data_IF_641483852699
#
_entry.id   IF_641483852699
#
_cell.length_a   1.000
_cell.length_b   1.000
_cell.length_c   1.000
_cell.angle_alpha   90.00
_cell.angle_beta   90.00
_cell.angle_gamma   90.00
#
_symmetry.space_group_name_H-M   'P 1'
#
loop_
_entity.id
_entity.type
_entity.pdbx_description
1 polymer ?
#
# COMPACT_ATOMS: atom_id res chain seq x y z
N UNK A 1 -8.18 18.61 -5.97
CA UNK A 1 -7.11 17.77 -5.31
C UNK A 1 -7.38 18.23 -3.76
N UNK A 2 -6.75 19.22 -3.52
CA UNK A 2 -6.50 19.82 -1.99
C UNK A 2 -8.08 19.83 -1.35
N UNK A 3 -8.63 20.71 -2.31
CA UNK A 3 -10.19 21.11 -1.69
C UNK A 3 -10.67 19.99 -1.42
N UNK A 4 -11.37 18.86 -1.91
CA UNK A 4 -11.00 17.13 -1.64
C UNK A 4 -11.10 16.58 -0.86
N UNK A 5 -9.63 17.11 -0.31
CA UNK A 5 -8.71 16.35 0.66
C UNK A 5 -9.55 16.86 1.82
N UNK A 6 -9.33 18.26 2.15
CA UNK A 6 -9.82 19.02 2.91
C UNK A 6 -11.23 18.75 3.84
N UNK A 7 -12.06 18.90 2.62
CA UNK A 7 -13.58 18.26 2.73
C UNK A 7 -13.67 16.57 3.86
N UNK A 8 -13.17 15.82 2.84
CA UNK A 8 -12.97 14.44 3.49
C UNK A 8 -12.62 13.99 5.04
N UNK A 9 -11.10 14.73 5.12
CA UNK A 9 -10.24 14.37 6.28
C UNK A 9 -10.13 15.81 6.67
N UNK A 10 -10.78 16.93 6.70
CA UNK A 10 -10.61 18.04 7.63
C UNK A 10 -9.14 18.55 7.79
N UNK A 11 -8.85 18.45 6.73
CA UNK A 11 -7.17 18.88 6.92
C UNK A 11 -7.36 20.90 6.25
N UNK A 12 -5.87 21.55 5.83
CA UNK A 12 -6.39 22.37 5.40
C UNK A 12 -4.48 22.77 4.20
N UNK A 13 -4.81 21.78 3.32
CA UNK A 13 -4.18 21.55 2.02
C UNK A 13 -4.68 22.72 1.32
N UNK A 14 -3.53 23.75 0.60
CA UNK A 14 -3.51 23.74 -0.68
C UNK A 14 -3.58 23.62 -2.32
N UNK A 15 -3.10 24.41 -2.95
CA UNK A 15 -2.88 23.61 -4.23
C UNK A 15 -1.16 23.68 -4.27
N UNK A 16 -0.29 24.14 -4.11
CA UNK A 16 1.14 23.81 -3.29
C UNK A 16 1.56 22.63 -2.66
N UNK A 17 0.77 22.18 -1.93
CA UNK A 17 1.26 20.91 -0.95
C UNK A 17 1.13 19.90 -2.57
N UNK A 18 0.38 20.07 -3.59
CA UNK A 18 0.13 18.78 -3.91
C UNK A 18 1.20 18.65 -5.55
N UNK A 19 1.77 17.49 -5.37
CA UNK A 19 2.53 17.17 -6.90
C UNK A 19 1.95 16.05 -7.53
N UNK A 20 1.49 16.64 -9.16
CA UNK A 20 1.03 15.94 -9.59
C UNK A 20 2.35 14.85 -9.93
N UNK A 21 2.03 13.18 -10.36
CA UNK A 21 3.00 12.44 -10.94
C UNK A 21 2.13 11.26 -11.50
N UNK A 22 2.90 11.31 -12.13
CA UNK A 22 2.57 9.24 -13.15
C UNK A 22 2.28 8.50 -12.51
N UNK A 23 1.15 8.36 -11.84
CA UNK A 23 1.10 7.52 -10.84
C UNK A 23 1.52 7.07 -9.46
N UNK A 24 1.48 6.24 -8.55
CA UNK A 24 2.22 6.25 -7.20
C UNK A 24 3.45 6.46 -7.27
N UNK A 25 3.93 5.09 -8.16
CA UNK A 25 5.11 4.87 -8.45
C UNK A 25 6.14 5.46 -8.52
N UNK A 26 5.71 6.72 -9.48
CA UNK A 26 6.24 8.06 -9.80
C UNK A 26 6.66 8.72 -8.59
N UNK A 27 5.30 9.30 -8.13
CA UNK A 27 5.62 9.72 -6.84
C UNK A 27 6.63 9.46 -5.50
N UNK A 28 6.74 8.25 -5.13
CA UNK A 28 7.64 7.21 -4.13
C UNK A 28 9.01 7.42 -4.65
N UNK A 29 9.52 7.23 -6.08
CA UNK A 29 10.50 7.88 -6.66
C UNK A 29 10.76 9.07 -6.65
N UNK A 30 10.08 9.81 -6.61
CA UNK A 30 10.11 11.55 -6.62
C UNK A 30 10.58 11.96 -5.02
N UNK A 31 9.67 11.41 -4.16
CA UNK A 31 9.93 11.47 -2.37
C UNK A 31 11.46 10.84 -2.31
N UNK A 32 11.90 9.41 -2.52
CA UNK A 32 12.98 8.74 -2.22
C UNK A 32 13.92 9.50 -3.02
N UNK A 33 14.32 9.86 -4.17
CA UNK A 33 15.18 10.64 -4.84
C UNK A 33 15.42 12.01 -3.90
N UNK A 34 14.68 12.67 -3.55
CA UNK A 34 14.35 13.94 -2.93
C UNK A 34 15.15 13.83 -1.60
N UNK A 35 14.48 12.93 -0.78
CA UNK A 35 15.42 12.53 0.31
C UNK A 35 16.56 11.82 1.12
N UNK A 36 16.62 10.80 -0.16
CA UNK A 36 18.41 9.88 0.26
C UNK A 36 19.51 10.51 -0.08
N UNK A 37 20.21 10.11 0.62
CA UNK A 37 21.49 10.18 0.34
C UNK A 37 21.83 8.70 -0.10
N UNK A 38 23.28 8.27 -0.57
CA UNK A 38 23.78 6.82 -0.36
C UNK A 38 24.11 6.39 0.78
N UNK A 39 23.90 5.25 1.22
CA UNK A 39 23.68 4.74 2.21
C UNK A 39 22.48 4.76 3.52
N UNK A 40 22.02 5.77 3.26
CA UNK A 40 20.61 6.14 4.40
C UNK A 40 19.49 5.13 4.07
N UNK A 41 19.18 4.95 5.22
CA UNK A 41 17.76 3.24 5.03
C UNK A 41 16.59 4.31 5.16
N UNK A 42 15.64 3.16 4.60
CA UNK A 42 14.16 3.31 4.21
C UNK A 42 13.88 2.04 5.26
N UNK A 43 13.11 2.36 5.89
CA UNK A 43 12.33 1.03 7.06
C UNK A 43 10.85 0.54 6.19
N UNK A 44 10.29 -0.80 5.77
CA UNK A 44 8.99 -1.34 5.67
C UNK A 44 8.20 -2.41 6.22
N UNK A 45 7.51 -2.36 6.24
CA UNK A 45 6.77 -4.05 7.24
C UNK A 45 6.52 -4.79 6.51
N UNK A 46 7.10 -5.85 6.04
CA UNK A 46 6.49 -7.20 5.28
C UNK A 46 4.63 -7.55 6.22
N UNK A 47 4.35 -8.03 5.12
CA UNK A 47 4.27 -8.33 3.94
C UNK A 47 4.52 -6.99 3.32
N UNK A 48 5.02 -6.61 1.93
CA UNK A 48 5.24 -4.97 1.09
C UNK A 48 4.99 -5.48 0.14
N UNK A 49 4.94 -5.00 -0.60
CA UNK A 49 5.00 -4.12 -1.95
C UNK A 49 6.17 -4.56 -2.73
N UNK A 50 7.00 -5.47 -3.44
CA UNK A 50 7.79 -5.84 -3.91
C UNK A 50 8.85 -4.44 -4.24
N UNK A 51 8.35 -3.78 -4.78
CA UNK A 51 9.00 -2.18 -5.97
C UNK A 51 9.65 -1.60 -5.17
N UNK A 52 9.79 -1.43 -3.98
CA UNK A 52 9.47 -0.37 -2.65
C UNK A 52 11.62 -0.94 -2.51
N UNK A 53 11.84 -2.35 -2.22
CA UNK A 53 13.55 -2.50 -2.64
C UNK A 53 14.07 -1.53 -3.85
N UNK A 54 13.35 -1.64 -4.95
CA UNK A 54 14.31 -1.40 -6.36
C UNK A 54 13.86 0.05 -5.93
N UNK A 55 12.81 0.82 -5.99
CA UNK A 55 13.09 1.94 -5.38
C UNK A 55 13.79 2.67 -4.85
N UNK A 56 13.86 1.91 -3.55
CA UNK A 56 15.10 3.00 -2.66
C UNK A 56 16.36 2.33 -3.25
N UNK A 57 16.74 1.78 -3.72
CA UNK A 57 18.27 1.53 -4.33
C UNK A 57 18.63 1.70 -5.43
N UNK A 58 17.20 2.38 -6.66
CA UNK A 58 17.97 3.41 -7.43
C UNK A 58 18.48 4.68 -7.22
N UNK A 59 18.19 4.86 -5.79
CA UNK A 59 18.91 6.21 -5.24
C UNK A 59 19.84 5.80 -4.12
N UNK A 60 20.80 4.58 -4.09
CA UNK A 60 21.81 4.17 -2.99
C UNK A 60 21.63 4.11 -1.84
N UNK A 61 20.27 3.72 -1.20
CA UNK A 61 19.71 3.32 -0.68
C UNK A 61 19.47 2.29 -0.44
N UNK A 62 19.35 1.84 1.69
CA UNK A 62 19.22 0.68 1.81
C UNK A 62 17.73 0.14 2.09
N UNK A 63 17.26 -0.93 2.06
CA UNK A 63 15.93 -0.71 2.59
C UNK A 63 15.80 -1.95 3.55
N UNK A 64 15.22 -1.50 4.60
CA UNK A 64 15.54 -2.29 6.11
C UNK A 64 13.65 -3.01 5.75
N UNK A 65 13.79 -4.31 6.46
CA UNK A 65 12.44 -4.74 6.53
C UNK A 65 11.96 -5.01 7.46
N UNK A 66 11.01 -5.24 8.43
CA UNK A 66 10.64 -5.15 9.67
C UNK A 66 10.00 -6.39 9.60
N UNK A 67 9.99 -7.90 10.21
CA UNK A 67 9.38 -9.27 10.13
C UNK A 67 7.86 -9.33 10.51
N UNK A 68 6.87 -9.61 9.25
CA UNK A 68 5.70 -9.84 9.03
C UNK A 68 5.25 -10.22 11.02
N UNK A 69 4.15 -10.05 11.25
CA UNK A 69 2.87 -9.94 11.79
C UNK A 69 2.11 -10.91 10.93
N UNK A 70 2.03 -12.37 11.64
CA UNK A 70 1.22 -13.12 11.04
C UNK A 70 0.04 -13.28 11.45
N UNK A 71 -0.44 -12.74 13.00
CA UNK A 71 -1.74 -12.93 13.44
C UNK A 71 -2.78 -11.72 12.71
N UNK A 72 -2.62 -10.84 12.33
CA UNK A 72 -3.18 -9.79 12.27
C UNK A 72 -2.56 -9.33 10.62
N UNK A 73 -1.75 -9.00 10.29
CA UNK A 73 -1.02 -8.09 9.61
C UNK A 73 -0.81 -6.59 10.00
N UNK A 74 -1.33 -6.23 11.25
CA UNK A 74 -0.54 -4.77 11.56
C UNK A 74 0.89 -4.63 11.88
N UNK A 75 1.88 -3.66 11.65
CA UNK A 75 3.32 -3.72 12.22
C UNK A 75 3.58 -4.18 13.42
N UNK A 76 4.61 -4.67 12.74
CA UNK A 76 5.21 -5.36 14.50
C UNK A 76 6.42 -4.27 15.02
N UNK A 77 5.43 -3.22 16.11
CA UNK A 77 6.02 -2.34 16.40
C UNK A 77 7.25 -2.52 17.43
N UNK A 78 7.63 -3.40 18.21
CA UNK A 78 8.47 -3.48 18.33
C UNK A 78 9.74 -3.52 17.90
N UNK A 79 10.37 -4.56 17.19
CA UNK A 79 11.32 -4.61 15.76
C UNK A 79 11.14 -3.57 15.52
N UNK A 80 9.91 -2.67 14.51
CA UNK A 80 10.05 -1.89 14.17
C UNK A 80 11.03 -0.12 15.18
N UNK A 81 10.68 -0.22 16.29
CA UNK A 81 11.54 0.68 16.90
C UNK A 81 12.64 0.27 17.04
N UNK A 82 13.39 -0.85 17.46
CA UNK A 82 14.60 -1.72 17.25
C UNK A 82 15.37 -1.35 16.13
N UNK A 83 14.72 -1.42 15.07
CA UNK A 83 15.35 -0.93 13.66
C UNK A 83 15.72 0.48 13.18
N UNK A 84 15.06 1.26 13.95
CA UNK A 84 15.09 3.06 13.18
C UNK A 84 16.60 3.14 14.45
N UNK A 85 17.42 3.69 13.18
CA UNK A 85 19.07 4.14 13.78
C UNK A 85 18.95 5.52 13.34
N UNK A 86 20.29 6.55 13.27
CA UNK A 86 20.80 7.31 12.70
C UNK A 86 20.78 7.78 10.89
N UNK A 87 21.18 6.60 10.59
CA UNK A 87 20.96 6.61 9.21
C UNK A 87 19.21 6.39 9.00
N UNK A 88 18.44 6.01 9.52
CA UNK A 88 17.31 5.93 9.17
C UNK A 88 16.50 6.94 8.78
N UNK A 89 16.35 7.49 7.28
CA UNK A 89 15.51 8.64 6.99
C UNK A 89 14.02 9.10 5.93
N UNK A 90 13.85 7.61 6.40
CA UNK A 90 12.11 7.38 6.04
C UNK A 90 11.44 6.24 6.41
N UNK A 91 10.06 6.06 6.24
CA UNK A 91 9.44 4.83 6.12
C UNK A 91 8.67 4.54 5.76
N UNK A 92 8.42 3.83 5.09
CA UNK A 92 6.62 3.39 3.86
C UNK A 92 5.93 2.30 4.78
N UNK A 93 4.61 2.95 4.10
CA UNK A 93 3.86 2.15 4.85
C UNK A 93 2.63 2.38 3.62
N UNK A 94 2.23 1.26 3.46
CA UNK A 94 0.91 0.69 2.61
C UNK A 94 -0.32 1.03 3.14
N UNK A 95 -1.08 1.22 3.22
CA UNK A 95 -2.62 1.09 3.76
C UNK A 95 -3.64 1.62 3.10
N UNK A 96 -4.95 0.64 2.38
CA UNK A 96 -5.18 -0.74 2.42
C UNK A 96 -3.73 -1.19 1.99
N UNK A 97 -3.31 -2.52 2.62
CA UNK A 97 -1.94 -3.18 2.29
C UNK A 97 -2.29 -4.42 1.20
N UNK A 98 -1.22 -3.81 -0.06
CA UNK A 98 -0.74 -4.96 -0.59
C UNK A 98 0.22 -6.03 -0.03
N UNK A 99 0.23 -7.81 0.12
CA UNK A 99 -0.91 -7.89 -0.32
C UNK A 99 -2.08 -8.72 0.71
N UNK A 100 -2.21 -7.77 1.75
CA UNK A 100 -3.14 -8.65 3.04
C UNK A 100 -4.71 -8.02 2.89
N UNK A 101 -4.57 -6.25 2.07
CA UNK A 101 -5.96 -5.91 2.21
C UNK A 101 -6.23 -6.06 4.08
N UNK A 102 -5.05 -5.85 4.46
CA UNK A 102 -5.50 -4.91 5.94
C UNK A 102 -5.53 -3.56 6.30
N UNK A 103 -6.37 -2.99 6.70
CA UNK A 103 -5.88 -1.42 6.66
C UNK A 103 -5.14 -1.67 8.60
N UNK A 104 -4.31 -0.35 8.67
CA UNK A 104 -3.61 0.07 9.66
C UNK A 104 -4.55 0.83 10.43
N UNK A 105 -4.92 0.20 11.59
CA UNK A 105 -5.83 1.06 12.40
C UNK A 105 -5.15 2.24 13.10
N UNK A 106 -6.19 3.37 13.51
CA UNK A 106 -5.81 4.27 14.36
C UNK A 106 -4.44 4.05 15.06
N UNK A 107 -4.94 3.16 16.16
CA UNK A 107 -3.76 3.04 17.49
C UNK A 107 -2.59 2.94 16.48
N UNK A 108 -2.46 1.86 15.43
CA UNK A 108 -0.84 1.61 15.19
C UNK A 108 -0.39 2.86 14.61
N UNK A 109 -1.04 3.75 13.77
CA UNK A 109 -0.57 5.05 13.42
C UNK A 109 -0.55 6.10 14.52
N UNK A 110 -0.54 6.00 15.62
CA UNK A 110 -0.54 6.97 16.97
C UNK A 110 0.82 6.35 17.08
N UNK A 111 0.69 4.85 17.30
CA UNK A 111 1.96 3.97 17.85
C UNK A 111 3.27 4.55 16.92
N UNK A 112 3.23 4.63 15.53
CA UNK A 112 4.07 4.41 14.68
C UNK A 112 4.73 6.04 14.66
N UNK A 113 3.47 6.77 14.96
CA UNK A 113 4.00 8.28 15.12
C UNK A 113 4.52 8.39 16.27
N UNK A 114 4.88 8.28 17.59
CA UNK A 114 4.94 8.58 18.63
C UNK A 114 6.20 7.77 18.99
N UNK A 115 6.36 6.33 17.85
CA UNK A 115 8.03 5.51 17.73
C UNK A 115 9.15 6.99 17.18
N UNK A 116 8.50 7.26 16.43
CA UNK A 116 9.12 8.03 15.11
C UNK A 116 9.52 9.41 16.21
N UNK A 117 8.68 10.57 16.65
CA UNK A 117 8.48 11.23 17.55
C UNK A 117 9.97 11.43 18.57
N UNK A 118 9.82 9.89 19.30
CA UNK A 118 10.78 9.50 20.08
C UNK A 118 12.68 9.53 19.70
N UNK A 119 12.34 8.71 18.54
CA UNK A 119 13.54 8.29 17.39
C UNK A 119 14.37 9.46 16.81
N UNK A 120 13.34 10.25 16.51
CA UNK A 120 13.36 11.56 16.11
C UNK A 120 14.54 12.31 17.10
N UNK A 121 13.88 12.63 18.18
CA UNK A 121 14.71 13.03 19.16
C UNK A 121 15.72 12.76 20.05
N UNK A 122 15.78 11.24 19.58
CA UNK A 122 17.16 10.31 20.26
C UNK A 122 18.48 10.69 19.48
N UNK A 123 17.92 10.54 18.00
CA UNK A 123 19.07 10.73 17.09
C UNK A 123 19.34 12.21 16.47
N UNK A 124 18.46 13.05 16.77
CA UNK A 124 18.75 14.59 16.38
C UNK A 124 18.46 14.61 14.89
N UNK A 125 17.94 13.51 14.25
CA UNK A 125 17.27 13.22 12.92
C UNK A 125 15.79 13.57 12.26
N UNK A 126 15.66 13.79 10.97
CA UNK A 126 14.28 14.08 10.61
C UNK A 126 13.99 12.77 10.03
N UNK A 127 12.44 12.02 10.16
CA UNK A 127 12.73 10.83 9.59
C UNK A 127 10.75 11.38 8.97
N UNK A 128 10.76 11.13 7.54
CA UNK A 128 9.48 11.05 6.83
C UNK A 128 8.66 9.72 6.79
N UNK A 129 7.09 9.90 7.23
CA UNK A 129 6.43 9.31 6.99
C UNK A 129 5.47 8.77 5.81
N UNK A 130 6.26 8.25 4.87
CA UNK A 130 5.83 7.74 3.46
C UNK A 130 4.88 7.35 3.22
N UNK A 131 3.48 7.60 2.90
CA UNK A 131 2.11 6.76 3.27
C UNK A 131 1.80 6.41 1.59
N UNK A 132 2.16 5.06 1.28
CA UNK A 132 1.11 4.88 -0.28
C UNK A 132 -0.15 4.22 -0.50
N UNK A 133 -0.94 4.72 -0.45
CA UNK A 133 -2.39 4.89 -0.54
C UNK A 133 -3.34 4.87 -1.98
N UNK A 134 -2.55 4.10 -2.76
CA UNK A 134 -3.41 4.05 -4.04
C UNK A 134 -4.84 2.76 -4.00
N UNK A 135 -5.09 2.35 -2.67
CA UNK A 135 -6.13 1.60 -1.72
C UNK A 135 -7.23 2.50 -1.15
N UNK A 136 -7.20 3.66 -1.07
CA UNK A 136 -7.66 4.42 -0.25
C UNK A 136 -9.39 4.17 -0.39
N UNK A 137 -9.76 4.46 -1.38
CA UNK A 137 -11.04 4.42 -1.90
C UNK A 137 -11.81 2.88 -1.79
N UNK A 138 -11.04 1.90 -1.66
CA UNK A 138 -10.96 0.68 -1.75
C UNK A 138 -11.06 0.09 -0.29
N UNK A 139 -11.96 0.49 0.93
CA UNK A 139 -12.35 0.19 2.02
C UNK A 139 -14.01 -0.28 1.95
N UNK A 140 -13.75 -1.48 3.08
CA UNK A 140 -15.61 -2.50 2.89
C UNK A 140 -16.05 -1.82 4.28
N UNK A 141 -17.36 -2.38 4.17
CA UNK A 141 -17.79 -2.24 5.33
C UNK A 141 -18.63 -1.09 6.29
N UNK A 142 -18.15 0.10 5.52
CA UNK A 142 -18.07 1.15 6.24
C UNK A 142 -16.82 1.49 6.55
N UNK A 143 -15.61 1.02 6.55
CA UNK A 143 -14.45 0.98 7.65
C UNK A 143 -13.46 2.41 7.22
N UNK A 144 -13.46 3.32 7.52
CA UNK A 144 -12.55 4.37 7.55
C UNK A 144 -10.87 4.50 7.43
N UNK A 145 -10.50 4.64 6.50
CA UNK A 145 -9.26 4.23 6.16
C UNK A 145 -8.51 5.88 6.82
N UNK A 146 -7.41 5.28 8.14
CA UNK A 146 -6.92 6.68 8.70
C UNK A 146 -6.37 7.28 7.67
N UNK A 147 -6.13 8.79 8.22
CA UNK A 147 -5.46 9.53 6.98
C UNK A 147 -3.90 10.09 8.02
N UNK A 148 -2.67 9.62 7.56
CA UNK A 148 -1.63 9.53 8.10
C UNK A 148 -1.13 11.07 8.57
N UNK A 149 -1.36 12.11 7.84
CA UNK A 149 -0.95 13.38 8.30
C UNK A 149 -1.99 13.87 9.58
N UNK A 150 -2.64 13.09 9.64
CA UNK A 150 -3.43 13.58 11.05
C UNK A 150 -2.85 13.03 12.25
N UNK A 151 -1.92 12.12 12.12
CA UNK A 151 -1.00 11.29 13.30
C UNK A 151 0.14 11.48 13.50
N UNK A 152 0.84 12.11 12.49
CA UNK A 152 2.46 12.16 12.10
C UNK A 152 2.67 13.92 11.61
N UNK A 153 3.42 14.89 11.94
CA UNK A 153 3.51 15.87 11.53
C UNK A 153 4.73 16.10 10.03
N UNK A 154 5.37 15.09 10.32
CA UNK A 154 6.28 14.54 9.05
C UNK A 154 6.12 13.77 8.26
N UNK A 155 4.54 13.56 7.86
CA UNK A 155 4.01 12.41 7.08
C UNK A 155 3.97 13.18 5.42
N UNK A 156 4.41 12.21 4.80
CA UNK A 156 3.97 12.75 3.06
C UNK A 156 3.23 11.33 2.85
N UNK A 157 2.06 11.77 1.47
CA UNK A 157 1.23 10.87 1.36
C UNK A 157 1.20 10.92 -0.35
N UNK A 158 1.69 9.49 -0.65
CA UNK A 158 1.56 8.89 -2.10
C UNK A 158 0.35 8.45 -2.58
N UNK A 159 -0.49 8.81 -3.69
CA UNK A 159 -1.20 8.56 -4.01
C UNK A 159 -2.03 8.33 -5.45
N UNK A 160 -2.58 6.90 -6.16
CA UNK A 160 -2.95 6.71 -7.40
C UNK A 160 -4.38 6.35 -7.78
N UNK A 161 -4.72 7.06 -8.75
CA UNK A 161 -6.27 6.75 -9.54
C UNK A 161 -6.04 6.07 -10.25
N UNK A 162 -5.36 4.50 -10.38
CA UNK A 162 -5.08 3.41 -10.91
C UNK A 162 -6.26 2.44 -10.78
N UNK A 163 -6.80 3.01 -9.52
CA UNK A 163 -7.58 1.88 -8.26
C UNK A 163 -8.88 2.55 -8.11
N UNK A 164 -9.18 3.86 -7.58
CA UNK A 164 -10.05 4.07 -7.51
C UNK A 164 -11.04 4.95 -8.90
N UNK A 165 -10.10 5.11 -9.75
CA UNK A 165 -10.86 5.30 -10.99
C UNK A 165 -10.65 4.49 -12.15
N UNK A 166 -9.99 2.77 -11.78
CA UNK A 166 -10.01 1.80 -12.76
C UNK A 166 -9.24 2.04 -14.17
N UNK A 167 -8.45 3.22 -13.69
CA UNK A 167 -7.52 3.80 -15.28
C UNK A 167 -6.00 3.45 -14.93
N UNK A 168 -5.40 2.59 -14.43
CA UNK A 168 -4.11 2.31 -14.18
C UNK A 168 -3.66 2.05 -15.11
N UNK A 169 -3.93 2.40 -17.11
CA UNK A 169 -2.96 2.68 -17.70
C UNK A 169 -2.65 3.71 -17.94
N UNK A 170 -3.73 5.00 -17.23
CA UNK A 170 -3.71 6.58 -17.85
C UNK A 170 -2.18 7.06 -16.87
N UNK A 171 -1.92 6.03 -15.80
CA UNK A 171 -0.46 6.92 -15.35
C UNK A 171 -0.65 8.08 -14.52
N UNK A 172 -1.71 8.31 -13.45
CA UNK A 172 -1.98 9.41 -12.59
C UNK A 172 -1.75 9.29 -11.42
N UNK A 173 -1.30 10.30 -10.50
CA UNK A 173 -1.47 10.65 -9.17
C UNK A 173 -1.20 11.75 -9.12
N UNK A 174 -0.63 11.67 -7.74
CA UNK A 174 -0.03 12.90 -6.86
C UNK A 174 0.69 12.45 -5.46
N UNK A 175 1.59 13.37 -5.46
CA UNK A 175 2.10 13.36 -4.01
C UNK A 175 1.46 14.75 -2.98
N UNK A 176 1.06 14.40 -1.33
CA UNK A 176 0.94 15.66 -0.49
C UNK A 176 1.97 15.65 0.49
N UNK A 177 2.59 16.59 0.18
CA UNK A 177 3.69 17.68 1.03
C UNK A 177 2.95 18.38 2.07
N UNK A 178 2.34 18.12 3.08
CA UNK A 178 1.69 19.00 3.90
C UNK A 178 2.86 20.25 4.59
N UNK A 179 2.53 21.50 5.10
CA UNK A 179 2.89 22.58 5.54
C UNK A 179 3.99 22.08 6.42
N UNK A 180 3.25 21.25 7.30
CA UNK A 180 3.61 20.82 8.88
C UNK A 180 5.24 20.12 8.41
N UNK A 181 5.45 19.60 7.68
CA UNK A 181 6.35 18.39 7.30
C UNK A 181 7.90 19.19 7.28
N UNK A 182 8.86 18.89 7.98
CA UNK A 182 9.75 19.71 8.37
C UNK A 182 10.46 20.12 6.74
N UNK A 183 10.72 21.45 6.95
CA UNK A 183 11.23 21.91 5.76
C UNK A 183 10.75 21.93 4.34
N UNK A 184 9.42 21.73 4.53
CA UNK A 184 8.23 21.38 3.68
C UNK A 184 8.90 22.10 2.38
N UNK A 185 8.76 23.68 2.33
CA UNK A 185 8.98 24.51 0.99
C UNK A 185 10.32 23.56 0.08
N UNK A 186 11.45 23.59 0.93
CA UNK A 186 12.65 22.84 0.54
C UNK A 186 11.97 21.58 -0.13
N UNK A 187 11.40 20.71 0.82
CA UNK A 187 10.88 19.61 -0.08
C UNK A 187 10.28 19.61 -1.47
N UNK A 188 9.07 20.18 -1.34
CA UNK A 188 8.58 20.79 -2.63
C UNK A 188 9.97 21.22 -3.36
N UNK A 189 10.63 22.01 -2.68
CA UNK A 189 11.47 22.47 -4.17
C UNK A 189 11.50 21.19 -4.73
N UNK A 190 12.40 20.35 -3.58
CA UNK A 190 13.49 19.71 -4.40
C UNK A 190 12.48 18.60 -4.92
N UNK A 191 11.68 17.90 -4.44
CA UNK A 191 10.47 17.11 -5.13
C UNK A 191 10.06 17.63 -6.70
N UNK A 192 9.65 18.71 -6.75
CA UNK A 192 9.64 19.69 -8.29
C UNK A 192 10.55 19.30 -8.88
N UNK A 193 11.61 19.67 -8.70
CA UNK A 193 12.97 19.30 -10.02
C UNK A 193 13.04 17.30 -9.80
N UNK A 194 12.81 16.83 -8.74
CA UNK A 194 13.34 15.32 -8.58
C UNK A 194 11.91 14.99 -10.11
N UNK A 195 11.06 15.42 -9.74
CA UNK A 195 10.06 14.88 -11.49
C UNK A 195 10.31 15.41 -12.52
N UNK A 196 11.16 16.30 -12.93
CA UNK A 196 11.49 16.83 -13.75
C UNK A 196 12.83 15.48 -14.15
N UNK A 197 13.92 15.69 -13.37
CA UNK A 197 14.97 14.43 -13.76
C UNK A 197 14.82 13.51 -13.59
N UNK A 198 14.04 12.68 -13.18
CA UNK A 198 13.59 11.49 -13.24
C UNK A 198 12.85 10.97 -14.80
N UNK A 199 12.59 12.06 -15.06
CA UNK A 199 11.93 12.06 -16.79
C UNK A 199 10.97 11.89 -16.28
N UNK A 200 10.26 12.11 -15.87
CA UNK A 200 8.31 11.84 -16.13
C UNK A 200 7.96 13.19 -15.91
N UNK A 201 8.53 14.33 -15.95
CA UNK A 201 8.45 15.90 -15.89
C UNK A 201 7.06 16.74 -15.25
N UNK A 202 5.93 16.16 -15.95
CA UNK A 202 4.85 16.71 -15.69
C UNK A 202 3.96 14.75 -15.95
N UNK A 203 2.50 14.92 -15.07
CA UNK A 203 1.58 13.88 -15.13
C UNK A 203 1.01 14.60 -16.53
N UNK A 204 0.08 13.58 -17.62
CA UNK A 204 -0.32 13.82 -18.86
C UNK A 204 -1.90 15.20 -18.56
N UNK A 205 -1.60 15.59 -19.29
CA UNK A 205 -2.74 17.00 -19.03
C UNK A 205 -4.23 17.04 -19.59
N UNK A 206 -4.40 16.26 -20.46
CA UNK A 206 -5.71 15.25 -20.69
C UNK A 206 -5.99 14.86 -19.34
N UNK A 207 -5.52 13.76 -18.94
CA UNK A 207 -5.59 12.96 -17.91
C UNK A 207 -5.63 13.70 -16.65
N UNK A 208 -4.88 14.64 -16.34
CA UNK A 208 -5.52 15.79 -15.28
C UNK A 208 -6.97 16.37 -15.31
N UNK A 209 -7.02 17.15 -16.34
CA UNK A 209 -8.97 17.16 -16.43
C UNK A 209 -9.58 16.57 -16.62
N UNK A 210 -9.11 15.42 -16.64
CA UNK A 210 -10.25 14.12 -16.60
C UNK A 210 -9.99 14.02 -14.69
N UNK A 211 -9.63 13.79 -14.45
CA UNK A 211 -9.69 13.56 -12.56
C UNK A 211 -10.09 14.76 -12.17
N UNK A 212 -10.05 16.10 -12.99
CA UNK A 212 -10.85 17.10 -12.27
C UNK A 212 -11.91 17.56 -12.45
N UNK A 213 -12.42 16.56 -13.00
CA UNK A 213 -14.12 15.87 -13.27
C UNK A 213 -14.48 14.99 -12.82
N UNK A 214 -13.99 14.22 -12.58
CA UNK A 214 -14.10 12.65 -11.86
C UNK A 214 -14.55 13.29 -10.21
N UNK A 215 -13.56 14.41 -9.69
CA UNK A 215 -13.31 15.00 -8.14
C UNK A 215 -14.62 15.55 -8.22
N UNK A 216 -15.11 16.60 -9.12
CA UNK A 216 -15.83 17.64 -9.05
C UNK A 216 -16.99 16.67 -9.24
N UNK A 217 -17.62 15.61 -10.09
CA UNK A 217 -18.61 14.71 -9.83
C UNK A 217 -18.57 13.42 -9.05
N UNK A 218 -17.78 13.55 -7.77
CA UNK A 218 -17.65 12.63 -6.81
C UNK A 218 -17.81 10.85 -7.66
N UNK A 219 -17.07 10.86 -9.01
CA UNK A 219 -16.85 9.45 -9.27
C UNK A 219 -16.20 8.61 -8.93
N UNK A 220 -16.38 7.62 -8.53
CA UNK A 220 -16.15 6.38 -7.75
C UNK A 220 -15.71 5.33 -8.33
N UNK A 221 -15.35 4.00 -7.92
CA UNK A 221 -15.34 2.93 -8.11
C UNK A 221 -16.68 2.47 -7.66
N UNK A 222 -17.01 1.19 -8.29
CA UNK A 222 -18.34 0.23 -7.46
C UNK A 222 -17.47 -0.59 -6.83
N UNK A 223 -17.26 -0.27 -5.45
CA UNK A 223 -16.75 -0.50 -4.31
C UNK A 223 -17.90 -2.06 -3.87
N UNK A 224 -19.42 -1.54 -4.40
CA UNK A 224 -19.99 -2.78 -3.90
C UNK A 224 -19.68 -4.19 -4.49
N UNK A 225 -19.51 -3.92 -5.79
CA UNK A 225 -18.99 -5.41 -6.65
C UNK A 225 -17.73 -5.77 -6.12
N UNK A 226 -16.55 -5.33 -6.17
CA UNK A 226 -15.58 -5.59 -4.86
C UNK A 226 -15.77 -6.27 -3.58
N UNK A 227 -16.70 -5.82 -2.93
CA UNK A 227 -17.39 -6.06 -1.87
C UNK A 227 -17.85 -7.44 -1.84
N UNK A 228 -18.71 -7.41 -2.93
CA UNK A 228 -18.96 -8.90 -3.36
C UNK A 228 -18.09 -10.04 -4.03
N UNK A 229 -17.35 -9.32 -4.78
CA UNK A 229 -15.91 -10.68 -4.81
C UNK A 229 -15.41 -10.99 -3.71
N UNK A 230 -15.17 -9.58 -2.39
CA UNK A 230 -14.48 -10.38 -1.86
C UNK A 230 -14.73 -11.35 -0.38
N UNK A 231 -16.51 -11.12 -0.50
CA UNK A 231 -17.22 -12.01 0.61
C UNK A 231 -17.61 -13.42 -0.07
N UNK A 232 -17.52 -13.23 -1.26
CA UNK A 232 -17.77 -14.80 -2.14
C UNK A 232 -16.10 -15.45 -1.54
N UNK A 233 -15.64 -15.08 -2.36
CA UNK A 233 -14.18 -15.92 -2.71
C UNK A 233 -13.74 -16.24 -0.97
N UNK A 234 -13.81 -15.09 -0.05
CA UNK A 234 -13.53 -15.15 1.30
C UNK A 234 -13.99 -16.58 2.11
N UNK A 235 -15.29 -16.26 1.99
CA UNK A 235 -16.40 -17.26 2.15
C UNK A 235 -16.11 -18.61 1.89
N UNK A 236 -15.80 -18.92 0.60
CA UNK A 236 -15.65 -20.16 0.00
C UNK A 236 -14.48 -20.75 0.17
N UNK A 237 -12.91 -20.42 0.77
CA UNK A 237 -11.71 -20.48 0.74
C UNK A 237 -11.94 -20.64 2.78
N UNK A 238 -12.76 -20.06 3.47
CA UNK A 238 -12.85 -20.30 4.61
C UNK A 238 -13.69 -21.76 5.01
N UNK A 239 -14.42 -21.61 4.35
CA UNK A 239 -15.45 -22.76 4.20
C UNK A 239 -14.40 -24.18 3.96
N UNK A 240 -13.76 -23.96 2.71
CA UNK A 240 -12.62 -25.04 2.49
C UNK A 240 -11.68 -25.52 3.52
N UNK A 241 -11.61 -24.55 4.12
CA UNK A 241 -10.48 -24.98 5.64
C UNK A 241 -9.00 -24.48 5.30
N UNK A 242 -9.21 -23.45 4.43
CA UNK A 242 -7.89 -22.20 3.82
C UNK A 242 -7.94 -21.39 4.95
N UNK A 243 -6.82 -20.77 5.90
CA UNK A 243 -6.87 -19.96 7.21
C UNK A 243 -6.45 -19.09 5.86
N UNK A 244 -6.80 -17.44 6.04
CA UNK A 244 -6.35 -16.12 5.53
C UNK A 244 -7.16 -15.43 6.75
N UNK A 245 -6.70 -13.61 6.64
CA UNK A 245 -7.10 -12.81 7.40
C UNK A 245 -8.17 -11.93 5.98
N UNK A 246 -9.36 -11.59 6.98
CA UNK A 246 -10.32 -11.34 5.92
C UNK A 246 -10.20 -9.64 5.29
N UNK A 247 -9.76 -9.67 4.20
CA UNK A 247 -9.34 -8.18 3.63
C UNK A 247 -10.48 -7.04 4.36
N UNK A 248 -10.01 -6.22 4.94
CA UNK A 248 -10.69 -4.68 4.73
C UNK A 248 -10.85 -4.11 3.78
N UNK A 249 -9.59 -3.76 2.75
CA UNK A 249 -9.72 -2.94 2.19
C UNK A 249 -8.83 -3.92 0.76
N UNK A 250 -8.69 -3.06 -0.30
CA UNK A 250 -8.18 -3.09 -1.68
C UNK A 250 -9.01 -4.57 -2.42
N UNK A 251 -8.23 -5.05 -3.53
CA UNK A 251 -8.68 -6.60 -3.94
C UNK A 251 -7.95 -7.68 -3.32
N UNK A 252 -7.19 -7.96 -2.51
CA UNK A 252 -6.26 -8.71 -2.08
C UNK A 252 -6.78 -10.05 -1.39
N UNK A 253 -6.82 -11.37 -1.33
CA UNK A 253 -6.77 -12.18 -0.26
C UNK A 253 -5.60 -12.76 -0.21
N UNK A 254 -4.63 -12.87 1.42
CA UNK A 254 -3.33 -13.37 1.67
C UNK A 254 -3.66 -14.62 2.30
N UNK A 255 -3.85 -15.82 1.84
CA UNK A 255 -4.10 -17.41 2.38
C UNK A 255 -3.05 -17.57 3.10
N UNK A 256 -2.50 -18.39 4.12
CA UNK A 256 -1.51 -19.12 4.36
C UNK A 256 -1.64 -20.46 3.34
N UNK A 257 -0.38 -20.33 2.78
CA UNK A 257 -0.36 -21.79 2.15
C UNK A 257 -0.51 -23.61 3.08
N UNK A 258 -0.93 -24.16 2.40
CA UNK A 258 -1.15 -26.06 3.41
C UNK A 258 -0.43 -26.05 3.71
N UNK A 259 1.01 -26.41 2.83
CA UNK A 259 2.45 -26.84 2.88
C UNK A 259 3.82 -25.44 3.03
N UNK A 260 4.97 -26.28 3.64
CA UNK A 260 5.58 -24.95 4.19
C UNK A 260 5.88 -24.10 3.17
N UNK A 261 6.39 -24.84 1.87
CA UNK A 261 6.94 -24.47 0.88
C UNK A 261 5.91 -24.16 -0.17
N UNK A 262 5.41 -22.64 0.48
CA UNK A 262 4.29 -21.92 -0.57
C UNK A 262 4.20 -22.03 -2.05
N UNK A 263 5.39 -22.03 -2.93
CA UNK A 263 5.92 -22.06 -4.40
C UNK A 263 5.27 -23.88 -4.64
N UNK A 264 5.41 -24.60 -3.79
CA UNK A 264 4.59 -26.51 -4.30
C UNK A 264 3.40 -26.05 -4.58
N UNK A 265 2.61 -25.02 -3.60
CA UNK A 265 1.47 -24.84 -3.43
C UNK A 265 0.88 -24.27 -5.20
N UNK A 266 1.33 -23.04 -5.31
CA UNK A 266 1.61 -22.39 -6.76
C UNK A 266 1.56 -23.54 -7.98
N UNK A 267 2.49 -24.10 -7.62
CA UNK A 267 2.45 -25.20 -8.98
C UNK A 267 1.17 -26.17 -8.74
N UNK A 268 0.89 -26.50 -7.82
CA UNK A 268 -0.70 -27.13 -7.45
C UNK A 268 -1.67 -26.56 -8.04
N UNK A 269 -1.38 -25.24 -7.02
CA UNK A 269 -2.94 -24.56 -7.88
C UNK A 269 -2.85 -24.39 -9.19
N UNK A 270 -1.54 -23.92 -9.63
CA UNK A 270 -1.85 -23.65 -11.47
C UNK A 270 -1.71 -25.10 -12.29
N UNK A 271 -1.92 -26.35 -11.62
CA UNK A 271 -2.92 -27.37 -11.99
C UNK A 271 -3.89 -27.74 -12.40
N UNK A 272 -4.63 -26.71 -11.31
CA UNK A 272 -5.97 -26.58 -11.57
C UNK A 272 -6.67 -25.43 -12.21
N UNK A 273 -5.77 -25.03 -12.85
CA UNK A 273 -5.74 -23.71 -13.68
C UNK A 273 -6.23 -22.27 -12.71
N UNK A 274 -5.86 -22.21 -11.47
CA UNK A 274 -5.59 -21.21 -10.66
C UNK A 274 -4.10 -20.68 -10.02
N UNK A 275 -3.83 -19.02 -10.77
CA UNK A 275 -2.94 -18.36 -10.47
C UNK A 275 -3.00 -18.02 -9.29
N UNK A 276 -1.67 -17.81 -8.36
CA UNK A 276 -1.56 -17.23 -7.11
C UNK A 276 -0.02 -16.91 -6.92
N UNK A 277 -0.23 -15.60 -6.28
CA UNK A 277 1.41 -15.26 -6.50
C UNK A 277 2.29 -15.57 -5.00
N UNK A 278 3.61 -16.74 -4.98
CA UNK A 278 4.14 -16.88 -3.50
C UNK A 278 4.24 -15.80 -3.02
N UNK A 279 3.94 -16.00 -1.15
CA UNK A 279 4.34 -14.89 -0.14
C UNK A 279 5.45 -14.39 -0.11
N UNK A 280 6.52 -15.17 -0.75
CA UNK A 280 8.09 -14.56 -0.51
C UNK A 280 8.51 -13.61 -1.71
N UNK A 281 7.70 -13.89 -2.20
CA UNK A 281 7.27 -12.22 -3.70
C UNK A 281 7.08 -10.90 -2.42
N UNK A 282 6.76 -10.90 -1.39
CA UNK A 282 6.49 -10.11 -0.45
C UNK A 282 6.98 -9.90 0.86
N UNK A 283 8.01 -10.75 1.12
CA UNK A 283 9.00 -10.80 1.99
C UNK A 283 8.03 -11.71 3.15
N UNK A 284 7.15 -12.33 2.88
CA UNK A 284 6.09 -13.33 3.99
C UNK A 284 6.05 -14.77 3.58
N UNK A 285 7.18 -15.83 3.13
CA UNK A 285 6.92 -17.01 2.57
C UNK A 285 5.49 -17.38 3.92
N UNK A 286 5.74 -19.00 3.08
CA UNK A 286 4.81 -19.36 3.92
C UNK A 286 2.79 -19.24 3.60
N UNK A 287 2.68 -18.50 2.48
CA UNK A 287 1.58 -17.54 2.12
C UNK A 287 1.54 -17.37 0.45
N UNK A 288 0.33 -17.08 -0.21
CA UNK A 288 0.10 -16.70 -1.32
C UNK A 288 -1.19 -15.57 -1.31
N UNK A 289 -0.66 -14.83 -1.99
CA UNK A 289 -1.84 -14.04 -2.33
C UNK A 289 -2.76 -14.18 -3.80
N UNK A 290 -3.60 -13.91 -3.41
CA UNK A 290 -4.96 -13.65 -4.97
C UNK A 290 -5.81 -12.64 -4.98
N UNK A 291 -5.65 -12.20 -6.54
CA UNK A 291 -6.38 -10.95 -6.46
C UNK A 291 -8.12 -11.30 -6.50
N UNK A 292 -8.79 -10.59 -6.56
CA UNK A 292 -10.63 -10.46 -6.40
C UNK A 292 -10.79 -9.26 -7.37
N UNK A 293 -9.65 -8.73 -7.96
CA UNK A 293 -10.61 -7.67 -9.10
C UNK A 293 -10.69 -7.65 -10.46
N UNK A 294 -11.80 -9.44 -10.86
CA UNK A 294 -12.20 -9.41 -11.62
C UNK A 294 -13.55 -10.13 -11.99
N UNK A 295 -14.42 -10.35 -12.33
CA UNK A 295 -15.74 -10.68 -12.60
C UNK A 295 -16.44 -11.56 -11.51
N UNK A 296 -17.24 -11.33 -11.12
CA UNK A 296 -17.96 -12.45 -10.28
C UNK A 296 -18.00 -13.73 -10.69
N UNK A 297 -18.65 -13.75 -11.81
CA UNK A 297 -18.48 -15.34 -12.54
C UNK A 297 -17.22 -15.50 -12.70
N UNK A 298 -16.37 -15.09 -12.85
CA UNK A 298 -14.96 -15.60 -12.92
C UNK A 298 -14.40 -16.27 -11.46
N UNK A 299 -14.90 -15.41 -10.76
CA UNK A 299 -14.75 -16.03 -9.06
C UNK A 299 -15.46 -17.68 -8.46
N UNK A 300 -16.71 -17.33 -8.72
CA UNK A 300 -17.85 -18.78 -8.76
C UNK A 300 -17.07 -19.72 -9.73
N UNK A 301 -16.72 -19.42 -10.85
CA UNK A 301 -16.30 -20.61 -11.64
C UNK A 301 -14.80 -20.71 -11.08
N UNK A 302 -14.09 -20.42 -10.28
CA UNK A 302 -12.52 -21.04 -9.83
C UNK A 302 -13.17 -21.77 -8.75
N UNK A 303 -14.47 -21.49 -7.67
CA UNK A 303 -14.36 -21.95 -6.41
C UNK A 303 -14.03 -23.51 -6.61
N UNK A 304 -14.77 -24.15 -7.58
CA UNK A 304 -14.74 -26.06 -7.81
C UNK A 304 -13.15 -26.31 -7.69
N UNK A 305 -12.51 -25.39 -8.44
CA UNK A 305 -10.91 -25.71 -8.51
C UNK A 305 -10.25 -25.83 -7.22
N UNK A 306 -10.63 -24.47 -6.59
CA UNK A 306 -9.73 -24.43 -4.92
C UNK A 306 -10.55 -25.35 -4.02
N UNK A 307 -11.88 -25.70 -4.36
CA UNK A 307 -12.38 -26.97 -3.30
C UNK A 307 -11.52 -28.30 -3.58
N UNK A 308 -11.19 -28.57 -4.83
CA UNK A 308 -10.26 -29.88 -5.44
C UNK A 308 -8.97 -29.70 -4.77
N UNK A 309 -8.05 -28.20 -4.88
CA UNK A 309 -6.73 -27.93 -4.15
C UNK A 309 -7.20 -28.26 -2.56
N UNK A 310 -8.39 -27.82 -2.28
CA UNK A 310 -8.81 -28.12 -0.60
C UNK A 310 -8.53 -29.40 -0.72
N UNK A 311 -9.32 -30.38 -1.33
CA UNK A 311 -9.11 -31.79 -1.01
C UNK A 311 -8.08 -32.78 -0.78
N UNK A 312 -6.67 -31.71 -2.11
CA UNK A 312 -6.02 -32.64 -2.74
C UNK A 312 -4.69 -32.38 -0.68
N UNK A 313 -5.05 -31.56 -0.23
CA UNK A 313 -4.30 -31.08 1.09
C UNK A 313 -5.00 -31.92 2.66
N UNK A 314 -6.34 -31.94 2.03
CA UNK A 314 -7.14 -32.58 3.36
C UNK A 314 -7.38 -31.66 4.21
N UNK A 315 -7.88 -30.65 3.75
CA UNK A 315 -8.46 -29.42 4.40
C UNK A 315 -9.98 -29.45 4.51
N UNK A 316 -10.55 -29.80 3.50
CA UNK A 316 -12.33 -30.35 3.68
C UNK A 316 -12.19 -31.55 4.37
N UNK A 317 -12.91 -31.02 5.56
CA UNK A 317 -13.73 -32.22 6.24
C UNK A 317 -14.77 -32.93 5.83
#
# INVERSE_FOLDING_TARGET
IAQSLNRRFGTSFHAGNILMTVGAASGLNVILKTLLNPGEQVITFAPYFVEYGSYVRNYDGELVVVSPNTVDFQPNLVEFEEKINEKTKAIIINTPNNPTGVIYSEETLQKIAAILEKKQKEFGTSIVLLSDEPYRELAYGGVEVPFVTKYYHNAVVGYSYSKSLSVPGERIGYVVIPDEVDDSAALIGAATIANRVIGCVNAPSLVQKVIKYCIEHEVTVDLETYEKNRNLIYGALTEYGFTCAKPDGAFYLFVKSPVENEKEFCEVAKKHHVLVVPGSSFACPGYVRLAYCVSYEQIERSLPAFKKIAEEYGLCK
#
